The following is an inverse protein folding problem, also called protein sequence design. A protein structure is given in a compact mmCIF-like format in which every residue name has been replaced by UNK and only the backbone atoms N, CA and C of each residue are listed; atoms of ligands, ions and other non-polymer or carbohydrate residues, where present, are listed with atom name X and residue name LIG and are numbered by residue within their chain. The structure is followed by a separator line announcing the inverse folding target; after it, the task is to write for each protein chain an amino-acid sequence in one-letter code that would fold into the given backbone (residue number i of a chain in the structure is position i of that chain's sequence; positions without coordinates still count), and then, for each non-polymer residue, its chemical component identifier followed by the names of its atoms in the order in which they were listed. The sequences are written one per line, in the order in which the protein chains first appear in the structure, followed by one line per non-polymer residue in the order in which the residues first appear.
data_IF_913854306086
#
_entry.id   IF_913854306086
#
_cell.length_a   1.000
_cell.length_b   1.000
_cell.length_c   1.000
_cell.angle_alpha   90.00
_cell.angle_beta   90.00
_cell.angle_gamma   90.00
#
_symmetry.space_group_name_H-M   'P 1'
#
loop_
_entity.id
_entity.type
_entity.pdbx_description
1 polymer ?
#
# COMPACT_ATOMS: atom_id res chain seq x y z
N UNK A 1 1.00 10.18 11.99
CA UNK A 1 -0.59 10.25 11.66
C UNK A 1 -0.32 8.96 10.53
N UNK A 2 -1.09 7.98 10.84
CA UNK A 2 -0.53 7.01 9.44
C UNK A 2 -1.45 7.60 8.41
N UNK A 3 -1.12 7.64 7.41
CA UNK A 3 -1.39 8.79 6.37
C UNK A 3 -2.12 7.59 4.82
N UNK A 4 -1.83 6.28 5.38
CA UNK A 4 -1.89 5.56 3.68
C UNK A 4 -0.54 5.59 2.90
N UNK A 5 0.55 5.82 2.89
CA UNK A 5 1.93 5.93 2.71
C UNK A 5 2.50 4.35 3.24
N UNK A 6 3.01 3.74 1.80
CA UNK A 6 3.54 2.59 1.99
C UNK A 6 4.48 2.19 0.59
N UNK A 7 5.41 1.45 1.17
CA UNK A 7 6.83 1.04 0.21
C UNK A 7 7.40 -0.27 -0.25
N UNK A 8 8.12 -0.54 -1.22
CA UNK A 8 8.60 -1.73 -1.35
C UNK A 8 10.05 -1.48 -0.87
N UNK A 9 10.69 -2.00 0.13
CA UNK A 9 12.22 -2.07 0.61
C UNK A 9 12.85 -3.48 -0.10
N UNK A 10 14.13 -2.81 -0.65
CA UNK A 10 14.89 -3.95 -1.24
C UNK A 10 15.67 -4.04 0.11
N UNK A 11 16.04 -5.50 0.72
CA UNK A 11 16.70 -5.54 1.85
C UNK A 11 18.31 -5.68 1.53
N UNK A 12 18.03 -6.21 -0.22
CA UNK A 12 19.99 -6.09 0.37
C UNK A 12 20.86 -4.76 -0.21
N UNK A 13 19.73 -3.62 -0.42
CA UNK A 13 20.12 -2.34 -0.88
C UNK A 13 19.83 -1.55 0.53
N UNK A 14 19.18 -2.02 1.41
CA UNK A 14 18.75 -0.78 2.47
C UNK A 14 17.92 0.26 1.60
N UNK A 15 17.26 0.05 1.24
CA UNK A 15 16.84 1.27 0.39
C UNK A 15 15.07 1.20 -0.15
N UNK A 16 14.22 1.87 -0.22
CA UNK A 16 12.74 1.96 -1.13
C UNK A 16 12.89 1.92 -2.23
N UNK A 17 12.84 1.18 -3.00
CA UNK A 17 12.92 0.98 -4.10
C UNK A 17 11.28 1.52 -4.94
N UNK A 18 10.25 1.83 -4.18
CA UNK A 18 9.17 2.20 -4.30
C UNK A 18 8.16 2.42 -3.29
N UNK A 19 7.58 4.09 -3.50
CA UNK A 19 6.73 4.20 -2.75
C UNK A 19 5.27 5.01 -2.84
N UNK A 20 4.18 4.49 -2.68
CA UNK A 20 3.06 4.83 -3.16
C UNK A 20 1.42 5.05 -2.10
N UNK A 21 0.80 5.51 -2.20
CA UNK A 21 -0.12 6.06 -1.64
C UNK A 21 -1.38 5.15 -1.64
N UNK A 22 -2.23 4.31 -0.74
CA UNK A 22 -3.60 3.76 -0.47
C UNK A 22 -4.58 5.41 -0.28
N UNK A 23 -5.14 5.52 -1.58
CA UNK A 23 -6.78 6.41 -1.24
C UNK A 23 -7.27 5.78 -0.98
N UNK A 24 -8.60 6.55 -0.77
CA UNK A 24 -10.14 6.10 -1.13
C UNK A 24 -10.92 7.64 -1.38
N UNK A 25 -11.12 7.67 -2.44
CA UNK A 25 -12.02 8.22 -3.16
C UNK A 25 -11.09 9.95 -2.95
N UNK A 26 -9.92 9.75 -3.18
CA UNK A 26 -8.64 10.55 -3.39
C UNK A 26 -8.21 10.89 -2.04
N UNK A 27 -8.73 10.70 -1.08
CA UNK A 27 -8.78 10.66 0.53
C UNK A 27 -7.61 10.32 1.07
N UNK A 28 -6.62 10.04 1.76
CA UNK A 28 -5.48 9.33 2.77
C UNK A 28 -6.28 8.40 3.28
N UNK A 29 -6.04 7.31 3.63
CA UNK A 29 -6.56 6.28 4.23
C UNK A 29 -5.91 5.13 5.37
N UNK A 30 -5.93 4.72 6.23
CA UNK A 30 -4.96 3.82 7.48
C UNK A 30 -4.87 2.91 6.46
N UNK A 31 -3.91 2.08 5.92
CA UNK A 31 -3.94 0.61 6.45
C UNK A 31 -3.57 -0.17 6.96
N UNK A 32 -4.89 -1.23 7.11
CA UNK A 32 -4.40 -2.14 8.44
C UNK A 32 -4.06 -3.61 7.95
N UNK A 33 -4.29 -4.02 6.87
CA UNK A 33 -3.98 -5.03 6.10
C UNK A 33 -3.36 -4.82 5.19
N UNK A 34 -2.23 -6.03 4.63
CA UNK A 34 -1.89 -5.77 3.53
C UNK A 34 -1.71 -7.70 2.80
N UNK A 35 -1.51 -7.55 1.62
CA UNK A 35 -1.52 -9.13 1.22
C UNK A 35 -0.94 -9.00 -0.27
N UNK A 36 0.33 -9.62 -0.60
CA UNK A 36 0.42 -9.70 -1.97
C UNK A 36 0.96 -10.52 -2.65
N UNK A 37 0.13 -10.88 -3.81
CA UNK A 37 -0.04 -11.94 -5.14
C UNK A 37 0.45 -11.02 -6.21
N UNK A 38 0.19 -12.78 -7.46
CA UNK A 38 0.01 -11.95 -8.47
C UNK A 38 -1.70 -11.78 -8.79
N UNK A 39 -1.42 -10.44 -9.75
CA UNK A 39 -0.59 -9.12 -10.25
C UNK A 39 -0.17 -8.03 -9.57
N UNK A 40 -1.12 -8.09 -8.20
CA UNK A 40 -0.78 -7.03 -7.38
C UNK A 40 -0.90 -7.09 -5.62
N UNK A 41 -1.55 -5.92 -5.19
CA UNK A 41 -1.14 -5.92 -3.81
C UNK A 41 -2.43 -5.02 -3.47
N UNK A 42 -3.38 -6.17 -2.59
CA UNK A 42 -4.40 -5.87 -2.01
C UNK A 42 -4.22 -5.52 -0.90
N UNK A 43 -5.27 -4.44 -0.45
CA UNK A 43 -4.51 -3.25 0.58
C UNK A 43 -6.20 -3.27 1.44
N UNK A 44 -6.44 -3.69 2.77
CA UNK A 44 -7.36 -3.30 3.72
C UNK A 44 -7.06 -2.10 4.33
N UNK A 45 -8.37 -1.35 4.33
CA UNK A 45 -8.04 -0.40 4.64
C UNK A 45 -9.00 0.67 6.23
N UNK A 46 -8.88 1.02 6.78
CA UNK A 46 -9.57 1.64 8.68
C UNK A 46 -11.20 1.65 8.12
N UNK A 47 -11.27 2.49 6.76
CA UNK A 47 -13.03 2.64 6.82
C UNK A 47 -13.36 1.22 5.91
N UNK A 48 -13.35 0.26 6.07
CA UNK A 48 -13.73 -1.08 5.41
C UNK A 48 -13.64 -1.44 4.45
N UNK A 49 -12.90 -0.85 3.06
CA UNK A 49 -12.71 -0.76 2.05
C UNK A 49 -11.06 -1.32 1.62
N UNK A 50 -11.34 -2.62 0.54
CA UNK A 50 -10.31 -3.02 -0.01
C UNK A 50 -9.58 -2.32 -1.11
N UNK A 51 -8.65 -1.96 -1.93
CA UNK A 51 -7.92 -1.44 -2.49
C UNK A 51 -7.04 -2.19 -3.21
N UNK A 52 -7.35 -2.57 -4.73
CA UNK A 52 -5.88 -3.42 -5.11
C UNK A 52 -5.44 -2.64 -5.96
N UNK A 53 -3.91 -2.73 -6.06
CA UNK A 53 -2.87 -1.81 -6.94
C UNK A 53 -2.46 -2.62 -7.39
N UNK A 54 -2.13 -2.40 -8.94
CA UNK A 54 -1.33 -3.32 -9.30
C UNK A 54 0.78 -3.18 -8.77
N UNK A 55 0.63 -3.96 -9.63
CA UNK A 55 2.22 -3.88 -9.44
C UNK A 55 2.64 -3.35 -10.58
N UNK A 56 3.76 -1.62 -10.55
CA UNK A 56 3.98 -0.94 -11.50
C UNK A 56 4.56 -1.25 -12.40
#
# INVERSE_FOLDING_TARGET
MADGSFGLLDLERGAVIHETKATYQGLPTVIQCLSVGAPGLAVGTLCGNICVLPWG
#
